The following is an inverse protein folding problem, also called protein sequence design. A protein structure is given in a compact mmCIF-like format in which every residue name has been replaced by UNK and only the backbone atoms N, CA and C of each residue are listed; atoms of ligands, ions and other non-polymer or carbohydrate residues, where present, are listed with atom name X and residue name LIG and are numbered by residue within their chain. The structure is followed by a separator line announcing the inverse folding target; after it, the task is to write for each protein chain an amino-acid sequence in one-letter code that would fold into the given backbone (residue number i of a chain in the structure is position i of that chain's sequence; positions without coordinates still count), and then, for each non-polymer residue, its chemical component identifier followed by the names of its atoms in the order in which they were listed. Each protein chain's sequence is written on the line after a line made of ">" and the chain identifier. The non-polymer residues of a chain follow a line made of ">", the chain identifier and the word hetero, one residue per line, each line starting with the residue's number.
data_IF_546507742187
#
_entry.id   IF_546507742187
#
_cell.length_a   1.000
_cell.length_b   1.000
_cell.length_c   1.000
_cell.angle_alpha   90.00
_cell.angle_beta   90.00
_cell.angle_gamma   90.00
#
_symmetry.space_group_name_H-M   'P 1'
#
loop_
_entity.id
_entity.type
_entity.pdbx_description
1 polymer ?
#
# COMPACT_ATOMS: atom_id res chain seq x y z
N UNK A 1 -16.45 30.21 -19.00
CA UNK A 1 -15.29 29.64 -18.00
C UNK A 1 -15.39 28.14 -18.15
N UNK A 2 -14.17 28.08 -18.32
CA UNK A 2 -13.79 26.35 -18.68
C UNK A 2 -12.38 25.94 -18.16
N UNK A 3 -12.04 25.81 -16.69
CA UNK A 3 -11.14 25.77 -16.30
C UNK A 3 -11.15 25.53 -14.90
N UNK A 4 -12.14 24.83 -14.43
CA UNK A 4 -12.37 24.70 -13.20
C UNK A 4 -12.60 23.27 -12.77
N UNK A 5 -12.05 22.26 -13.63
CA UNK A 5 -11.85 20.75 -13.79
C UNK A 5 -10.78 19.87 -14.12
N UNK A 6 -9.80 20.72 -14.66
CA UNK A 6 -9.09 19.85 -15.10
C UNK A 6 -8.28 19.27 -13.13
N UNK A 7 -8.69 18.65 -12.65
CA UNK A 7 -8.44 17.96 -10.89
C UNK A 7 -7.20 17.02 -11.50
N UNK A 8 -6.12 17.27 -11.96
CA UNK A 8 -5.05 16.08 -12.00
C UNK A 8 -5.21 14.95 -10.97
N UNK A 9 -5.74 14.04 -11.40
CA UNK A 9 -5.63 13.21 -10.28
C UNK A 9 -4.79 12.55 -10.02
N UNK A 10 -5.46 12.44 -8.55
CA UNK A 10 -4.05 12.27 -7.10
C UNK A 10 -3.53 10.90 -7.67
N UNK A 11 -2.16 11.04 -8.03
CA UNK A 11 -0.53 9.79 -7.44
C UNK A 11 -1.54 8.77 -6.47
N UNK A 12 -1.15 7.59 -6.88
CA UNK A 12 -1.44 6.22 -6.18
C UNK A 12 -0.12 5.25 -6.21
N UNK A 13 -0.33 4.84 -5.45
CA UNK A 13 0.91 3.42 -5.10
C UNK A 13 0.11 2.37 -4.84
N UNK A 14 0.36 1.08 -5.51
CA UNK A 14 -0.76 -0.20 -4.81
C UNK A 14 0.84 -0.63 -4.62
N UNK A 15 0.01 -1.34 -3.52
CA UNK A 15 0.65 -2.75 -2.52
C UNK A 15 -0.26 -3.97 -2.58
N UNK A 16 0.81 -4.84 -3.07
CA UNK A 16 0.09 -6.29 -2.73
C UNK A 16 0.70 -7.05 -2.03
N UNK A 17 0.23 -8.13 -1.55
CA UNK A 17 0.80 -9.00 -0.41
C UNK A 17 0.36 -10.19 -0.46
N UNK A 18 0.63 -11.63 -0.38
CA UNK A 18 -0.31 -12.86 -0.99
C UNK A 18 0.22 -13.65 0.44
N UNK A 19 -1.02 -14.04 1.39
CA UNK A 19 -0.65 -15.13 2.22
C UNK A 19 -1.88 -16.06 1.57
N UNK A 20 -1.34 -17.44 1.42
CA UNK A 20 -2.25 -18.63 0.90
C UNK A 20 -2.88 -19.04 1.89
N UNK A 21 -4.03 -19.32 2.10
CA UNK A 21 -4.22 -20.71 3.54
C UNK A 21 -5.00 -19.37 4.29
N UNK A 22 -4.44 -18.28 4.50
CA UNK A 22 -4.86 -16.97 5.34
C UNK A 22 -6.14 -16.76 5.30
N UNK A 23 -7.16 -16.41 6.58
CA UNK A 23 -8.39 -16.09 6.41
C UNK A 23 -8.11 -14.25 6.53
N UNK A 24 -8.70 -13.81 5.55
CA UNK A 24 -9.03 -12.53 5.60
C UNK A 24 -8.60 -11.33 7.09
N UNK A 25 -9.55 -11.73 8.32
CA UNK A 25 -8.96 -11.50 9.26
C UNK A 25 -7.18 -11.59 9.84
N UNK A 26 -6.85 -12.78 9.54
CA UNK A 26 -5.64 -13.04 9.57
C UNK A 26 -4.62 -12.29 8.59
N UNK A 27 -4.71 -11.37 7.63
CA UNK A 27 -4.16 -11.01 6.41
C UNK A 27 -4.45 -9.33 7.51
N UNK A 28 -5.97 -9.08 7.55
CA UNK A 28 -5.46 -7.84 8.07
C UNK A 28 -4.86 -7.22 9.55
N UNK A 29 -4.67 -8.48 10.15
CA UNK A 29 -3.77 -8.01 11.52
C UNK A 29 -2.71 -8.12 11.76
N UNK A 30 -2.02 -9.58 10.46
CA UNK A 30 -0.90 -9.80 10.35
C UNK A 30 0.00 -8.97 9.22
N UNK A 31 -0.37 -8.51 8.13
CA UNK A 31 -0.13 -7.90 7.17
C UNK A 31 -0.55 -6.40 6.99
N UNK A 32 -1.48 -6.04 6.52
CA UNK A 32 -2.72 -4.58 6.38
C UNK A 32 -2.32 -3.98 7.62
N UNK A 33 -2.73 -4.02 8.70
CA UNK A 33 -2.35 -3.48 10.04
C UNK A 33 -0.48 -2.98 10.14
N UNK A 34 0.17 -3.72 9.52
CA UNK A 34 1.64 -3.26 9.72
C UNK A 34 2.23 -2.50 8.74
N UNK A 35 1.44 -3.13 7.53
CA UNK A 35 1.88 -1.77 6.44
C UNK A 35 1.15 -0.33 6.78
N UNK A 36 0.06 -0.40 6.92
CA UNK A 36 -0.53 0.73 7.08
C UNK A 36 0.54 1.82 8.43
N UNK A 37 0.56 0.93 9.38
CA UNK A 37 1.53 1.87 10.34
C UNK A 37 2.21 2.63 9.93
N UNK A 38 3.14 1.84 8.58
CA UNK A 38 4.33 2.31 7.81
C UNK A 38 3.87 3.73 7.10
N UNK A 39 3.25 3.35 6.23
CA UNK A 39 2.49 3.94 5.54
C UNK A 39 1.47 5.65 6.12
N UNK A 40 1.30 5.45 7.40
CA UNK A 40 1.05 6.71 8.32
C UNK A 40 1.95 7.89 8.28
N UNK A 41 3.69 7.02 7.71
CA UNK A 41 4.75 8.14 8.09
C UNK A 41 5.31 8.90 6.94
N UNK A 42 4.44 8.39 5.63
CA UNK A 42 4.69 8.71 4.18
C UNK A 42 4.41 9.68 3.76
N UNK A 43 4.75 10.66 3.65
CA UNK A 43 5.11 12.10 2.89
C UNK A 43 4.33 12.15 1.80
N UNK A 44 2.68 13.41 1.91
CA UNK A 44 1.82 13.95 1.15
C UNK A 44 1.15 12.50 0.60
N UNK A 45 0.87 11.76 1.78
CA UNK A 45 -0.30 10.61 1.64
C UNK A 45 -1.40 11.33 1.84
N UNK A 46 -2.49 11.26 1.11
CA UNK A 46 -3.43 11.68 1.46
C UNK A 46 -4.39 10.84 2.38
N UNK A 47 -4.78 9.37 1.93
CA UNK A 47 -5.38 8.23 2.80
C UNK A 47 -4.79 7.09 1.93
N UNK A 48 -5.23 5.87 2.61
CA UNK A 48 -5.10 4.72 1.68
C UNK A 48 -6.18 3.99 2.10
N UNK A 49 -6.46 3.00 1.47
CA UNK A 49 -7.56 1.38 1.41
C UNK A 49 -7.22 0.22 1.47
N UNK A 50 -7.58 -0.60 1.85
CA UNK A 50 -7.06 -1.82 2.05
C UNK A 50 -8.11 -2.99 1.69
N UNK A 51 -8.01 -3.41 0.49
CA UNK A 51 -9.14 -5.03 0.47
C UNK A 51 -8.45 -5.92 0.53
N UNK A 52 -9.13 -7.15 0.86
CA UNK A 52 -8.78 -8.48 0.71
C UNK A 52 -9.52 -9.89 -0.18
N UNK A 53 -8.89 -10.28 -0.58
CA UNK A 53 -9.60 -11.66 -1.28
C UNK A 53 -9.84 -12.94 -0.68
N UNK A 54 -10.12 -13.59 -1.39
CA UNK A 54 -10.73 -15.03 -0.92
C UNK A 54 -9.46 -16.22 -1.51
N UNK A 55 -8.49 -15.55 -2.37
CA UNK A 55 -7.64 -16.14 -2.75
C UNK A 55 -6.32 -15.79 -1.72
N UNK A 56 -6.55 -14.94 -0.69
CA UNK A 56 -5.67 -14.58 0.63
C UNK A 56 -4.41 -13.47 0.02
N UNK A 57 -5.12 -12.68 -0.75
CA UNK A 57 -4.02 -11.89 -1.27
C UNK A 57 -5.00 -10.01 -0.66
N UNK A 58 -3.87 -9.95 -0.49
CA UNK A 58 -4.09 -8.24 0.32
C UNK A 58 -3.96 -6.95 -0.87
N UNK A 59 -4.77 -6.53 -1.20
CA UNK A 59 -4.34 -5.23 -2.23
C UNK A 59 -4.53 -3.69 -1.44
N UNK A 60 -3.41 -2.99 -1.08
CA UNK A 60 -3.41 -1.51 -0.40
C UNK A 60 -2.96 -0.58 -1.77
N UNK A 61 -4.39 0.39 -1.58
CA UNK A 61 -3.72 1.89 -2.20
C UNK A 61 -3.58 2.82 -1.58
N UNK A 62 -2.63 3.84 -2.16
CA UNK A 62 -2.29 4.19 -1.27
C UNK A 62 -2.07 5.65 -2.09
N UNK A 63 -3.40 6.71 -1.85
CA UNK A 63 -3.49 7.79 -2.76
C UNK A 63 -2.68 9.20 -2.00
N UNK A 64 -2.34 9.85 -3.26
CA UNK A 64 -1.11 11.12 -2.43
C UNK A 64 -1.69 12.28 -2.73
N UNK A 65 -1.30 13.42 -2.54
CA UNK A 65 -2.01 14.73 -2.91
C UNK A 65 -1.47 14.97 -4.19
N UNK A 66 -2.40 15.47 -4.74
CA UNK A 66 -1.80 15.92 -6.58
C UNK A 66 -1.04 16.90 -6.43
N UNK A 67 0.37 16.91 -7.57
CA UNK A 67 1.19 17.05 -7.98
C UNK A 67 2.32 16.40 -7.04
N UNK A 68 2.01 15.47 -6.06
CA UNK A 68 3.28 14.77 -5.73
C UNK A 68 3.63 13.76 -6.51
N UNK A 69 5.27 13.87 -6.94
CA UNK A 69 6.28 13.37 -8.14
C UNK A 69 5.67 11.55 -7.88
N UNK A 70 5.17 10.67 -8.75
CA UNK A 70 4.47 9.54 -7.74
C UNK A 70 5.88 8.42 -8.44
N UNK A 71 7.00 8.14 -8.74
CA UNK A 71 8.35 8.27 -8.38
C UNK A 71 9.09 8.15 -8.04
N UNK A 72 8.84 9.04 -6.70
CA UNK A 72 9.41 9.72 -5.76
C UNK A 72 8.19 8.77 -4.22
N UNK A 73 7.46 8.92 -4.60
CA UNK A 73 6.13 8.05 -3.79
C UNK A 73 6.20 6.85 -3.46
N UNK A 74 6.56 6.18 -4.60
CA UNK A 74 6.28 4.61 -5.21
C UNK A 74 7.60 4.57 -4.40
N UNK A 75 8.81 5.10 -4.09
CA UNK A 75 10.52 4.82 -4.20
C UNK A 75 10.18 5.27 -1.63
N UNK A 76 9.64 6.08 -1.86
CA UNK A 76 8.98 6.42 -0.10
C UNK A 76 8.51 4.83 0.53
N UNK A 77 7.42 4.99 -0.43
CA UNK A 77 6.54 3.70 0.07
C UNK A 77 7.50 2.28 -0.07
N UNK A 78 8.44 2.11 -0.97
CA UNK A 78 8.98 0.79 -1.25
C UNK A 78 10.16 1.11 -0.18
N UNK A 79 10.73 1.75 0.76
CA UNK A 79 11.55 2.54 1.75
C UNK A 79 10.61 2.17 2.97
N UNK A 80 9.39 2.58 3.04
CA UNK A 80 8.40 1.80 4.08
C UNK A 80 8.01 0.17 4.29
N UNK A 81 7.77 0.08 2.85
CA UNK A 81 7.66 -1.60 3.18
C UNK A 81 9.29 -2.23 3.88
N UNK A 82 9.77 -1.69 2.72
CA UNK A 82 11.39 -2.59 3.46
C UNK A 82 11.49 -2.27 4.75
N UNK A 83 11.54 -1.10 5.32
CA UNK A 83 11.50 -1.31 6.92
C UNK A 83 10.57 -2.18 7.73
N UNK A 84 9.72 -2.59 7.57
CA UNK A 84 8.72 -3.49 8.31
C UNK A 84 8.73 -4.88 7.88
N UNK A 85 9.27 -5.44 6.65
CA UNK A 85 9.07 -6.57 6.16
C UNK A 85 9.77 -8.19 6.85
N UNK A 86 10.53 -7.96 7.37
CA UNK A 86 10.36 -8.49 8.52
C UNK A 86 10.24 -8.80 9.84
N UNK A 87 9.20 -7.80 9.96
CA UNK A 87 7.73 -8.24 11.11
C UNK A 87 6.70 -8.54 10.18
N UNK A 88 6.67 -9.10 8.80
CA UNK A 88 5.44 -9.69 8.08
C UNK A 88 5.87 -11.22 8.44
N UNK A 89 4.81 -11.91 8.12
CA UNK A 89 4.72 -13.37 7.86
C UNK A 89 5.64 -14.42 7.00
N UNK A 90 5.98 -15.26 7.35
CA UNK A 90 7.45 -16.06 7.02
C UNK A 90 7.22 -16.35 5.55
N UNK A 91 5.98 -16.76 5.21
CA UNK A 91 5.06 -16.80 4.38
C UNK A 91 5.05 -15.70 3.35
N UNK A 92 4.30 -14.45 3.13
CA UNK A 92 4.67 -13.49 3.12
C UNK A 92 5.49 -12.49 2.96
N UNK A 93 6.63 -13.03 3.24
CA UNK A 93 7.80 -12.42 3.13
C UNK A 93 8.51 -13.72 1.92
N UNK A 94 8.20 -14.97 1.81
CA UNK A 94 8.82 -15.47 0.65
C UNK A 94 7.74 -15.48 -0.46
N UNK A 95 7.09 -15.15 -0.39
CA UNK A 95 6.06 -14.98 -1.83
C UNK A 95 6.33 -13.59 -2.47
N UNK A 96 6.84 -12.37 -1.16
CA UNK A 96 7.12 -11.25 -1.88
C UNK A 96 6.10 -10.38 -1.80
N UNK A 97 6.81 -8.70 -1.82
CA UNK A 97 5.33 -8.47 -2.13
C UNK A 97 5.83 -7.08 -3.31
N UNK A 98 4.55 -6.62 -3.90
CA UNK A 98 4.72 -5.99 -5.27
C UNK A 98 4.21 -4.36 -5.29
N UNK A 99 5.17 -3.91 -5.10
CA UNK A 99 4.91 -2.10 -5.32
C UNK A 99 4.83 -1.21 -7.08
N UNK A 100 3.55 -1.15 -7.24
CA UNK A 100 3.40 -0.57 -8.39
C UNK A 100 3.03 0.87 -8.55
#
# INVERSE_FOLDING_TARGET
>A
RWGEFFSVAPPQVNISATYPGATAKTINDSVVTLIERELSGVKNLLYYSATTDTSGTAEITATFKPGTDVEMAQVDVQNKIKAVEARLPQVVRQQGLHVV
#
